data_IF_300791417572
#
_entry.id   IF_300791417572
#
_cell.length_a   1.000
_cell.length_b   1.000
_cell.length_c   1.000
_cell.angle_alpha   90.00
_cell.angle_beta   90.00
_cell.angle_gamma   90.00
#
_symmetry.space_group_name_H-M   'P 1'
#
loop_
_entity.id
_entity.type
_entity.pdbx_description
1 polymer ?
#
# COMPACT_ATOMS: atom_id res chain seq x y z
N UNK A 1 -30.53 12.84 -7.30
CA UNK A 1 -32.27 12.93 -7.29
C UNK A 1 -32.47 13.12 -5.89
N UNK A 2 -32.08 13.41 -5.04
CA UNK A 2 -31.84 14.20 -3.45
C UNK A 2 -32.55 15.61 -3.75
N UNK A 3 -31.62 16.52 -4.45
CA UNK A 3 -32.49 17.81 -4.81
C UNK A 3 -34.19 18.26 -4.37
N UNK A 4 -34.45 17.38 -5.82
CA UNK A 4 -36.21 17.13 -6.27
C UNK A 4 -37.24 16.76 -5.19
N UNK A 5 -36.67 16.04 -4.09
CA UNK A 5 -37.28 15.63 -2.74
C UNK A 5 -37.53 16.83 -2.37
N UNK A 6 -36.79 17.60 -2.04
CA UNK A 6 -37.00 18.88 -1.43
C UNK A 6 -37.60 20.14 -1.74
N UNK A 7 -37.87 20.05 -3.26
CA UNK A 7 -39.09 20.76 -3.62
C UNK A 7 -39.89 20.56 -4.32
N UNK A 8 -40.87 18.82 -4.21
CA UNK A 8 -41.87 18.43 -4.28
C UNK A 8 -42.73 18.52 -3.28
N UNK A 9 -44.07 19.86 -3.56
CA UNK A 9 -44.73 20.02 -2.84
C UNK A 9 -46.01 19.45 -1.99
N UNK A 10 -44.99 18.27 -1.54
CA UNK A 10 -46.61 17.38 -0.36
C UNK A 10 -46.17 17.43 0.73
N UNK A 11 -47.41 17.52 1.51
CA UNK A 11 -48.01 17.58 2.97
C UNK A 11 -47.26 17.50 3.80
N UNK A 12 -45.96 16.41 3.57
CA UNK A 12 -45.36 15.97 4.61
C UNK A 12 -44.72 17.16 5.76
N UNK A 13 -44.62 17.12 6.96
CA UNK A 13 -44.44 18.01 8.09
C UNK A 13 -42.82 17.92 7.70
N UNK A 14 -42.17 18.99 8.06
CA UNK A 14 -40.58 19.46 7.97
C UNK A 14 -39.85 18.17 8.08
N UNK A 15 -40.03 17.18 9.74
CA UNK A 15 -39.12 16.14 9.79
C UNK A 15 -39.07 15.49 9.38
N UNK A 16 -40.31 15.15 8.41
CA UNK A 16 -40.37 13.64 7.83
C UNK A 16 -39.56 14.01 6.38
N UNK A 17 -39.64 15.39 6.08
CA UNK A 17 -38.51 15.55 4.86
C UNK A 17 -37.19 15.75 5.16
N UNK A 18 -36.82 16.26 6.33
CA UNK A 18 -35.28 15.94 6.78
C UNK A 18 -34.69 14.17 7.03
N UNK A 19 -35.80 13.59 7.43
CA UNK A 19 -35.80 11.82 7.71
C UNK A 19 -35.32 11.22 5.93
N UNK A 20 -35.84 11.95 5.25
CA UNK A 20 -36.48 10.94 3.97
C UNK A 20 -34.96 11.62 3.42
N UNK A 21 -34.41 12.70 3.22
CA UNK A 21 -33.48 13.23 2.82
C UNK A 21 -32.29 12.65 3.13
N UNK A 22 -31.93 12.52 4.75
CA UNK A 22 -30.88 12.22 5.76
C UNK A 22 -30.58 10.55 5.18
N UNK A 23 -31.92 10.05 4.54
CA UNK A 23 -32.05 8.06 4.11
C UNK A 23 -31.20 8.40 3.07
N UNK A 24 -31.41 9.05 2.13
CA UNK A 24 -31.06 8.85 0.80
C UNK A 24 -29.39 9.46 0.64
N UNK A 25 -29.33 10.26 1.24
CA UNK A 25 -27.44 10.96 1.69
C UNK A 25 -26.99 10.07 2.28
N UNK A 26 -27.36 9.02 3.36
CA UNK A 26 -26.87 7.99 4.23
C UNK A 26 -26.37 6.93 3.34
N UNK A 27 -27.42 6.53 2.30
CA UNK A 27 -27.49 5.19 1.68
C UNK A 27 -25.89 5.59 0.43
N UNK A 28 -26.48 6.55 0.01
CA UNK A 28 -25.51 7.06 -0.91
C UNK A 28 -23.91 7.22 -0.49
N UNK A 29 -23.70 7.67 0.79
CA UNK A 29 -22.04 8.06 1.66
C UNK A 29 -21.85 6.13 1.51
N UNK A 30 -22.90 5.62 2.51
CA UNK A 30 -21.81 4.28 2.53
C UNK A 30 -22.05 3.40 1.77
N UNK A 31 -22.69 3.66 0.29
CA UNK A 31 -22.21 2.50 -1.09
C UNK A 31 -20.83 3.04 -1.66
N UNK A 32 -20.87 4.58 -1.42
CA UNK A 32 -19.34 5.38 -1.77
C UNK A 32 -18.51 4.68 -1.30
N UNK A 33 -18.38 4.92 0.30
CA UNK A 33 -17.48 4.51 1.05
C UNK A 33 -17.18 2.84 1.01
N UNK A 34 -17.86 1.91 0.98
CA UNK A 34 -17.80 0.77 0.67
C UNK A 34 -17.16 0.42 -0.65
N UNK A 35 -17.36 1.18 -1.97
CA UNK A 35 -16.69 0.95 -3.23
C UNK A 35 -14.82 1.67 -2.89
N UNK A 36 -14.83 2.74 -2.24
CA UNK A 36 -13.72 3.08 -1.86
C UNK A 36 -12.71 2.74 -0.72
N UNK A 37 -13.32 1.79 0.25
CA UNK A 37 -12.81 0.94 1.04
C UNK A 37 -12.47 -0.90 -0.09
N UNK A 38 -13.21 -0.68 -0.89
CA UNK A 38 -12.96 -1.77 -1.53
C UNK A 38 -12.03 -1.96 -2.53
N UNK A 39 -11.78 -0.47 -3.17
CA UNK A 39 -10.91 0.33 -4.10
C UNK A 39 -9.34 0.42 -3.57
N UNK A 40 -9.40 0.78 -2.63
CA UNK A 40 -8.07 1.44 -1.73
C UNK A 40 -6.91 0.78 -1.91
N UNK A 41 -6.88 -0.82 -1.63
CA UNK A 41 -5.71 -1.26 -1.71
C UNK A 41 -5.10 -1.55 -3.54
N UNK A 42 -6.08 -1.52 -4.31
CA UNK A 42 -5.77 -1.27 -6.23
C UNK A 42 -4.71 -0.83 -6.45
N UNK A 43 -3.61 -1.58 -6.71
CA UNK A 43 -1.88 -1.06 -7.22
C UNK A 43 -2.71 -0.63 -8.45
N UNK A 44 -2.11 0.68 -9.14
CA UNK A 44 -2.12 0.92 -10.49
C UNK A 44 -0.81 0.56 -11.08
N UNK A 45 0.02 0.92 -10.44
CA UNK A 45 1.73 0.46 -11.19
C UNK A 45 2.27 -0.06 -9.79
N UNK A 46 2.89 -0.99 -10.35
CA UNK A 46 4.47 -1.88 -9.43
C UNK A 46 5.44 -1.74 -10.22
N UNK A 47 6.22 -1.10 -9.31
CA UNK A 47 8.05 -1.27 -10.13
C UNK A 47 8.70 -1.61 -8.62
N UNK A 48 10.02 -2.43 -9.69
CA UNK A 48 11.02 -3.07 -8.43
C UNK A 48 12.22 -1.74 -8.10
N UNK A 49 12.55 -1.84 -7.18
CA UNK A 49 13.99 -1.32 -7.06
C UNK A 49 15.00 -1.52 -6.45
N UNK A 50 15.81 -1.36 -7.38
CA UNK A 50 17.03 -2.41 -7.83
C UNK A 50 17.34 -3.66 -8.93
N UNK A 51 16.73 -2.94 -9.80
CA UNK A 51 17.36 -3.78 -10.94
C UNK A 51 17.90 -2.47 -12.35
N UNK A 52 18.98 -2.74 -12.64
CA UNK A 52 19.57 -1.65 -13.48
C UNK A 52 18.28 -1.35 -14.40
N UNK A 53 17.86 -0.40 -15.35
CA UNK A 53 16.85 -0.17 -16.20
C UNK A 53 17.29 -1.09 -17.12
N UNK A 54 16.43 -1.74 -17.87
CA UNK A 54 16.27 -2.77 -19.30
C UNK A 54 16.50 -1.59 -20.09
N UNK A 55 17.75 -0.53 -20.59
CA UNK A 55 18.10 0.25 -21.55
C UNK A 55 17.87 -0.18 -22.44
N UNK A 56 16.76 -0.46 -23.45
CA UNK A 56 16.79 -0.67 -24.57
C UNK A 56 17.81 0.15 -25.63
N UNK A 57 19.15 -0.59 -26.06
CA UNK A 57 20.05 -0.07 -26.74
C UNK A 57 21.21 0.58 -25.95
N UNK A 58 22.27 -0.31 -25.72
CA UNK A 58 23.38 -0.32 -25.36
C UNK A 58 24.33 -1.76 -25.57
N UNK A 59 25.30 -1.85 -26.77
CA UNK A 59 25.82 -2.78 -27.13
C UNK A 59 27.13 -3.26 -25.63
N UNK A 60 27.20 -4.87 -25.45
CA UNK A 60 27.83 -4.94 -24.38
C UNK A 60 29.18 -4.65 -24.68
N UNK A 61 30.17 -4.16 -23.69
CA UNK A 61 31.22 -4.03 -23.41
C UNK A 61 31.58 -4.26 -22.32
N UNK A 62 32.14 -5.74 -22.09
CA UNK A 62 33.61 -6.12 -21.53
C UNK A 62 33.84 -5.43 -20.02
N UNK A 63 33.70 -6.41 -18.88
CA UNK A 63 34.69 -6.16 -17.61
C UNK A 63 33.51 -6.13 -16.24
N UNK A 64 33.95 -7.61 -15.70
CA UNK A 64 34.07 -7.32 -13.97
C UNK A 64 32.80 -7.71 -13.27
N UNK A 65 32.73 -9.20 -13.01
CA UNK A 65 31.22 -9.30 -12.48
C UNK A 65 31.59 -8.28 -10.79
N UNK A 66 30.99 -7.46 -10.68
CA UNK A 66 31.17 -6.16 -9.82
C UNK A 66 30.28 -6.99 -8.98
N UNK A 67 30.74 -7.57 -7.73
CA UNK A 67 30.43 -8.38 -6.41
C UNK A 67 29.07 -7.28 -5.42
N UNK A 68 28.51 -6.71 -5.78
CA UNK A 68 27.48 -6.18 -5.39
C UNK A 68 25.85 -5.76 -6.58
N UNK A 69 25.58 -7.03 -6.57
CA UNK A 69 24.45 -7.55 -7.10
C UNK A 69 23.05 -8.37 -5.75
N UNK A 70 23.67 -7.76 -4.34
CA UNK A 70 23.24 -7.38 -2.91
C UNK A 70 22.57 -5.98 -3.04
N UNK A 71 21.96 -5.62 -4.04
CA UNK A 71 20.97 -4.49 -3.94
C UNK A 71 19.88 -5.42 -3.50
N UNK A 72 19.25 -4.50 -2.16
CA UNK A 72 17.60 -5.27 -1.29
C UNK A 72 16.90 -5.22 -2.76
N UNK A 73 16.19 -6.12 -3.33
CA UNK A 73 15.06 -5.82 -4.40
C UNK A 73 14.07 -5.34 -4.02
N UNK A 74 13.92 -4.04 -3.47
CA UNK A 74 12.98 -3.40 -2.76
C UNK A 74 11.77 -3.28 -4.11
N UNK A 75 10.12 -3.15 -3.69
CA UNK A 75 9.08 -2.91 -4.57
C UNK A 75 8.82 -1.44 -4.00
N UNK A 76 8.05 -0.77 -5.15
CA UNK A 76 7.10 0.15 -5.09
C UNK A 76 6.29 0.02 -5.77
N UNK A 77 5.24 0.41 -4.86
CA UNK A 77 3.69 0.22 -5.36
C UNK A 77 2.32 1.47 -5.13
N UNK A 78 1.55 1.94 -6.86
CA UNK A 78 1.25 3.19 -6.60
C UNK A 78 -0.63 2.61 -6.35
N UNK A 79 -0.74 3.69 -5.81
CA UNK A 79 -2.04 3.25 -5.46
C UNK A 79 -2.85 4.89 -5.40
N UNK A 80 -4.15 4.57 -5.38
CA UNK A 80 -5.03 5.98 -5.60
C UNK A 80 -5.82 6.34 -4.49
N UNK A 81 -6.46 7.13 -3.72
CA UNK A 81 -7.29 7.48 -2.90
C UNK A 81 -8.73 8.15 -4.08
N UNK A 82 -9.61 7.50 -3.17
CA UNK A 82 -10.96 8.09 -3.58
C UNK A 82 -10.75 9.28 -4.68
N UNK A 83 -10.34 10.48 -4.40
CA UNK A 83 -10.04 11.62 -4.94
C UNK A 83 -8.96 11.42 -6.23
N UNK A 84 -8.97 10.65 -6.89
CA UNK A 84 -7.78 10.17 -7.52
C UNK A 84 -6.29 10.99 -7.26
N UNK A 85 -6.34 10.95 -5.97
CA UNK A 85 -4.46 11.53 -5.38
C UNK A 85 -3.69 10.15 -5.65
N UNK A 86 -2.36 10.18 -5.98
CA UNK A 86 -1.60 9.34 -6.08
C UNK A 86 -0.52 9.00 -4.78
N UNK A 87 -0.20 7.85 -4.24
CA UNK A 87 0.38 7.52 -3.07
C UNK A 87 1.06 6.54 -3.27
N UNK A 88 2.20 6.52 -3.42
CA UNK A 88 3.34 5.78 -3.51
C UNK A 88 4.19 5.15 -2.08
N UNK A 89 4.18 3.44 -2.25
CA UNK A 89 4.49 3.36 -1.49
C UNK A 89 5.96 2.01 -1.40
N UNK A 90 7.03 2.77 -0.58
CA UNK A 90 8.23 1.72 -0.83
C UNK A 90 8.01 1.13 0.19
N UNK A 91 8.70 -0.22 -0.30
CA UNK A 91 9.16 -1.38 0.64
C UNK A 91 10.30 -1.99 0.52
N UNK A 92 11.29 -1.64 1.35
CA UNK A 92 12.47 -1.73 1.37
C UNK A 92 13.21 -3.01 0.88
N UNK A 93 12.66 -4.37 1.49
CA UNK A 93 12.72 -5.38 1.65
C UNK A 93 11.15 -5.98 1.41
N UNK A 94 11.05 -6.95 0.28
CA UNK A 94 10.24 -8.25 0.02
C UNK A 94 10.02 -8.94 0.88
N UNK A 95 10.62 -9.25 2.38
CA UNK A 95 10.31 -9.54 3.13
C UNK A 95 9.24 -9.39 4.19
N UNK A 96 8.97 -8.42 4.00
CA UNK A 96 8.21 -7.75 4.73
C UNK A 96 6.09 -8.08 4.21
N UNK A 97 6.68 -8.00 3.20
CA UNK A 97 5.54 -8.49 2.28
C UNK A 97 4.91 -10.01 2.93
N UNK A 98 3.65 -10.00 3.33
CA UNK A 98 3.28 -10.93 3.80
C UNK A 98 1.34 -11.46 3.02
N UNK A 99 1.04 -12.60 3.18
CA UNK A 99 -0.26 -12.81 2.07
C UNK A 99 -1.42 -12.28 3.27
N UNK A 100 -2.51 -11.64 2.43
CA UNK A 100 -3.52 -11.03 3.40
C UNK A 100 -4.85 -11.50 3.61
N UNK A 101 -5.31 -11.65 4.22
CA UNK A 101 -6.45 -12.42 4.69
C UNK A 101 -8.04 -11.40 3.70
N UNK A 102 -7.58 -10.25 4.02
CA UNK A 102 -8.63 -8.60 3.40
C UNK A 102 -9.08 -9.11 1.89
N UNK A 103 -10.50 -9.18 1.76
CA UNK A 103 -10.85 -9.50 0.25
C UNK A 103 -10.41 -8.31 -0.03
N UNK A 104 -10.32 -8.21 -1.78
CA UNK A 104 -9.34 -7.74 -2.32
C UNK A 104 -8.29 -6.89 -2.08
N UNK A 105 -7.71 -7.64 -1.48
CA UNK A 105 -5.89 -7.78 -1.06
C UNK A 105 -5.43 -8.53 -1.59
N UNK A 106 -3.97 -8.66 -2.18
CA UNK A 106 -3.34 -9.82 -1.88
C UNK A 106 -1.98 -10.05 -1.04
N UNK A 107 -1.39 -9.14 -1.15
CA UNK A 107 -0.13 -8.68 -0.01
C UNK A 107 -0.76 -7.55 0.72
N UNK A 108 -0.17 -7.75 1.75
CA UNK A 108 -0.01 -6.85 3.10
C UNK A 108 1.08 -6.95 3.61
N UNK A 109 1.66 -5.72 3.90
CA UNK A 109 2.73 -4.70 5.19
C UNK A 109 2.39 -6.09 6.48
N UNK A 110 3.67 -7.11 6.95
CA UNK A 110 3.38 -7.89 7.55
C UNK A 110 3.64 -7.38 9.18
N UNK A 111 2.83 -7.91 9.88
CA UNK A 111 2.70 -6.95 11.67
C UNK A 111 3.97 -7.78 12.50
N UNK A 112 4.49 -9.35 11.90
CA UNK A 112 4.95 -10.21 12.34
C UNK A 112 6.12 -10.34 11.20
N UNK A 113 7.33 -10.56 11.51
CA UNK A 113 8.35 -11.34 10.60
C UNK A 113 9.31 -12.13 11.05
N UNK A 114 9.80 -12.86 10.59
CA UNK A 114 11.27 -13.89 11.21
C UNK A 114 11.72 -13.91 10.24
N UNK A 115 13.11 -13.49 10.36
CA UNK A 115 14.31 -13.54 9.72
C UNK A 115 15.02 -14.84 9.58
N UNK A 116 15.82 -15.39 8.90
CA UNK A 116 15.95 -16.52 8.52
C UNK A 116 17.45 -16.47 9.75
N UNK A 117 18.36 -17.14 10.30
CA UNK A 117 18.98 -16.99 10.71
C UNK A 117 20.54 -16.38 10.49
N UNK A 118 20.61 -16.45 9.24
CA UNK A 118 21.79 -15.97 8.43
C UNK A 118 21.67 -14.58 9.19
N UNK A 119 20.39 -14.05 8.52
CA UNK A 119 19.76 -12.07 8.43
C UNK A 119 19.91 -11.82 10.33
N UNK A 120 19.52 -12.83 10.42
CA UNK A 120 18.85 -12.65 12.21
C UNK A 120 20.29 -12.26 13.09
N UNK A 121 21.25 -12.64 12.88
CA UNK A 121 22.48 -12.15 13.53
C UNK A 121 23.13 -10.76 13.58
N UNK A 122 22.78 -10.32 11.77
CA UNK A 122 23.26 -8.90 11.39
C UNK A 122 22.34 -7.53 12.13
N UNK A 123 20.97 -8.43 12.84
CA UNK A 123 19.82 -7.77 13.49
C UNK A 123 20.33 -7.36 15.06
N UNK A 124 20.13 -5.93 15.42
CA UNK A 124 20.35 -5.95 17.25
C UNK A 124 18.97 -5.83 17.91
N UNK A 125 18.90 -6.44 18.38
CA UNK A 125 17.42 -6.79 19.54
C UNK A 125 17.30 -5.27 20.37
N UNK A 126 16.29 -4.72 20.00
CA UNK A 126 15.42 -3.50 20.48
C UNK A 126 15.71 -2.56 19.24
N UNK A 127 16.52 -2.61 18.09
CA UNK A 127 16.58 -1.78 17.34
C UNK A 127 15.16 -1.63 16.83
N UNK A 128 14.94 -0.11 16.28
CA UNK A 128 13.96 0.24 15.32
C UNK A 128 14.60 0.48 13.99
N UNK A 129 13.82 0.01 12.85
CA UNK A 129 14.10 -0.02 11.62
C UNK A 129 12.84 0.64 10.36
N UNK A 130 12.86 1.90 9.68
CA UNK A 130 12.01 1.64 8.76
C UNK A 130 11.78 1.27 7.31
N UNK A 131 11.13 0.07 7.59
CA UNK A 131 11.12 -0.82 6.36
C UNK A 131 10.22 -0.69 4.77
N UNK A 132 9.24 -0.03 5.31
CA UNK A 132 8.57 0.79 4.07
C UNK A 132 7.85 1.98 4.48
N UNK A 133 8.03 2.82 3.39
CA UNK A 133 7.37 4.34 3.86
C UNK A 133 5.97 4.69 2.51
N UNK A 134 5.09 5.32 2.75
CA UNK A 134 4.27 5.87 1.75
C UNK A 134 4.37 7.19 1.70
N UNK A 135 4.50 7.59 0.44
CA UNK A 135 4.79 9.44 -0.25
C UNK A 135 3.44 9.42 -0.66
N UNK A 136 3.45 10.89 -0.23
CA UNK A 136 2.52 11.82 -1.58
C UNK A 136 2.83 12.09 -3.07
N UNK A 137 2.13 12.54 -3.87
CA UNK A 137 2.71 12.77 -5.19
C UNK A 137 3.85 13.66 -5.11
N UNK A 138 3.92 14.28 -4.43
CA UNK A 138 5.18 15.77 -3.95
C UNK A 138 6.00 15.07 -3.66
N UNK A 139 6.55 13.50 -2.98
CA UNK A 139 7.17 13.23 -3.04
C UNK A 139 7.62 12.83 -0.84
N UNK A 140 6.30 13.85 -0.43
CA UNK A 140 6.43 14.18 1.41
C UNK A 140 5.93 12.81 1.95
N UNK A 141 6.71 12.12 3.07
CA UNK A 141 6.44 11.11 3.59
C UNK A 141 5.23 11.51 4.37
N UNK A 142 3.88 10.25 3.80
CA UNK A 142 2.82 10.65 4.58
C UNK A 142 2.23 9.56 5.82
N UNK A 143 3.41 7.97 5.81
CA UNK A 143 3.74 7.33 6.31
C UNK A 143 4.79 6.25 6.79
N UNK A 144 4.76 5.48 7.26
CA UNK A 144 6.00 4.68 7.82
C UNK A 144 5.71 3.28 8.77
N UNK A 145 6.51 2.18 7.77
CA UNK A 145 6.02 1.25 8.75
C UNK A 145 7.74 0.88 9.19
N UNK A 146 7.49 0.07 10.24
CA UNK A 146 8.90 0.30 11.37
C UNK A 146 8.73 -1.04 11.75
N UNK A 147 9.62 -1.38 11.39
CA UNK A 147 10.12 -2.92 12.53
C UNK A 147 10.82 -2.44 13.65
N UNK A 148 10.01 -3.41 14.51
CA UNK A 148 10.94 -3.25 15.89
C UNK A 148 11.83 -4.68 16.12
N UNK A 149 12.83 -4.84 16.40
CA UNK A 149 13.69 -6.33 16.69
C UNK A 149 14.00 -6.83 18.05
N UNK A 150 13.35 -8.05 18.00
CA UNK A 150 13.33 -8.64 18.97
C UNK A 150 15.04 -9.56 19.12
N UNK A 151 14.83 -10.64 19.98
CA UNK A 151 15.65 -11.39 20.00
C UNK A 151 15.56 -12.39 18.77
N UNK A 152 16.37 -13.21 18.19
CA UNK A 152 16.73 -14.30 16.85
C UNK A 152 16.05 -13.64 15.46
N UNK A 153 16.16 -12.61 15.68
CA UNK A 153 15.93 -12.33 14.11
C UNK A 153 14.00 -12.02 13.95
N UNK A 154 13.21 -12.37 15.19
CA UNK A 154 11.49 -11.84 15.13
C UNK A 154 11.78 -10.59 14.90
N UNK A 155 10.52 -9.79 13.99
CA UNK A 155 10.45 -8.69 14.20
C UNK A 155 9.00 -7.87 14.37
N UNK A 156 8.20 -7.12 15.61
CA UNK A 156 7.06 -6.98 15.21
C UNK A 156 7.16 -5.03 15.01
N UNK A 157 6.13 -5.38 13.66
CA UNK A 157 5.94 -4.49 13.20
C UNK A 157 4.94 -3.60 13.14
N UNK A 158 4.85 -2.26 13.03
CA UNK A 158 3.68 -0.87 13.08
C UNK A 158 3.97 -0.04 12.29
N UNK A 159 2.39 0.64 12.06
CA UNK A 159 2.53 1.80 11.36
C UNK A 159 2.02 3.11 12.11
N UNK A 160 3.27 4.01 11.94
CA UNK A 160 3.34 5.39 11.87
C UNK A 160 2.67 6.59 10.94
N UNK A 161 1.79 6.97 11.20
CA UNK A 161 1.11 7.96 10.29
C UNK A 161 -0.17 7.54 9.48
N UNK A 162 0.17 7.73 8.07
CA UNK A 162 -0.68 7.62 7.29
C UNK A 162 -0.39 6.23 6.23
N UNK A 163 0.01 5.04 6.55
CA UNK A 163 0.70 4.51 5.59
C UNK A 163 -0.26 3.24 4.79
N UNK A 164 0.10 2.88 3.55
CA UNK A 164 -0.46 2.19 2.75
C UNK A 164 -0.81 0.92 3.59
N UNK A 165 -1.22 -0.22 3.88
CA UNK A 165 -1.03 -1.24 4.24
C UNK A 165 -1.16 -2.62 3.58
N UNK A 166 -2.29 -2.44 2.82
CA UNK A 166 -3.05 -3.59 1.55
C UNK A 166 -3.03 -2.82 0.48
N UNK A 167 -2.56 -4.32 -0.09
CA UNK A 167 -2.21 -4.21 -1.78
C UNK A 167 -3.17 -5.37 -2.80
N UNK A 168 -3.69 -4.86 -3.92
CA UNK A 168 -4.81 -5.72 -5.01
C UNK A 168 -3.48 -5.46 -5.94
N UNK A 169 -2.77 -6.84 -5.57
CA UNK A 169 -1.79 -6.90 -7.22
C UNK A 169 -1.92 -7.72 -7.92
N UNK A 170 -1.76 -7.43 -9.60
CA UNK A 170 -2.20 -8.64 -10.67
C UNK A 170 -0.58 -8.96 -11.13
N UNK A 171 -0.16 -10.03 -10.56
CA UNK A 171 1.12 -10.59 -11.06
C UNK A 171 1.44 -10.45 -12.41
N UNK A 172 0.70 -10.25 -13.14
CA UNK A 172 0.74 -10.11 -14.93
C UNK A 172 1.51 -8.47 -15.01
N UNK A 173 1.57 -7.70 -13.91
CA UNK A 173 1.93 -6.40 -13.94
C UNK A 173 3.70 -6.22 -13.84
N UNK A 174 4.23 -7.99 -13.11
CA UNK A 174 5.62 -7.56 -12.73
C UNK A 174 6.26 -8.89 -13.89
N UNK A 175 7.37 -8.17 -14.30
CA UNK A 175 8.50 -8.84 -15.34
C UNK A 175 9.23 -10.56 -14.74
N UNK A 176 8.84 -10.35 -13.33
CA UNK A 176 9.56 -11.57 -12.76
C UNK A 176 8.97 -11.67 -11.57
N UNK A 177 8.43 -12.83 -11.14
CA UNK A 177 7.85 -13.14 -9.84
C UNK A 177 8.84 -12.55 -8.61
N UNK A 178 8.10 -11.70 -7.44
CA UNK A 178 8.56 -11.69 -6.52
C UNK A 178 9.23 -12.32 -4.99
N UNK A 179 8.92 -13.80 -4.98
CA UNK A 179 8.70 -14.87 -4.55
C UNK A 179 9.15 -15.78 -5.48
#
# INVERSE_FOLDING_TARGET
MAPIILTVTSTLPMHARIALAGTAVFTSGISTAMVAWAGRPYVVALRRLGGAPHTEGHVPNDHTPSHNDLTPSGVEFETLTITMRTLRTRVYDPVFLADTRRPFAKWELAVIVQLPEAEAREVVPGMEETVAETFDKDGKVMGRWIVKWGEKGEGICRGQGWIVRHYNVQEDMLPAPIR
#
